data_IF_242192795566
#
_entry.id   IF_242192795566
#
_cell.length_a   1.000
_cell.length_b   1.000
_cell.length_c   1.000
_cell.angle_alpha   90.00
_cell.angle_beta   90.00
_cell.angle_gamma   90.00
#
_symmetry.space_group_name_H-M   'P 1'
#
loop_
_entity.id
_entity.type
_entity.pdbx_description
1 polymer ?
#
# COMPACT_ATOMS: atom_id res chain seq x y z
N UNK A 1 25.69 -21.41 -2.49
CA UNK A 1 25.50 -21.66 -1.72
C UNK A 1 25.00 -19.91 -1.07
N UNK A 2 25.83 -18.97 -1.96
CA UNK A 2 25.54 -17.48 -1.77
C UNK A 2 23.72 -17.21 -1.73
N UNK A 3 23.14 -17.48 -2.71
CA UNK A 3 21.98 -17.04 -3.30
C UNK A 3 20.97 -17.81 -1.92
N UNK A 4 20.81 -18.50 -1.24
CA UNK A 4 19.90 -18.64 -0.34
C UNK A 4 20.27 -18.16 0.43
N UNK A 5 21.28 -17.94 1.26
CA UNK A 5 22.03 -16.91 2.22
C UNK A 5 21.81 -15.20 2.04
N UNK A 6 21.11 -15.04 0.80
CA UNK A 6 20.62 -13.42 0.42
C UNK A 6 19.77 -13.82 0.71
N UNK A 7 18.96 -14.48 0.22
CA UNK A 7 17.37 -14.34 0.19
C UNK A 7 17.16 -15.14 1.73
N UNK A 8 17.50 -15.28 2.84
CA UNK A 8 17.21 -15.38 3.90
C UNK A 8 17.79 -14.39 4.98
N UNK A 9 18.67 -13.57 4.53
CA UNK A 9 19.62 -12.47 5.28
C UNK A 9 18.24 -11.19 4.44
N UNK A 10 17.56 -11.38 3.68
CA UNK A 10 16.04 -10.91 3.07
C UNK A 10 15.15 -10.80 3.24
N UNK A 11 14.67 -12.16 4.19
CA UNK A 11 13.76 -12.41 5.15
C UNK A 11 12.72 -13.21 4.08
N UNK A 12 13.20 -13.09 2.52
CA UNK A 12 12.55 -13.97 1.94
C UNK A 12 12.52 -15.68 1.98
N UNK A 13 13.52 -16.03 2.06
CA UNK A 13 13.66 -17.40 2.51
C UNK A 13 13.98 -17.62 3.82
N UNK A 14 13.51 -18.48 4.81
CA UNK A 14 13.85 -18.40 6.67
C UNK A 14 12.92 -19.59 7.08
N UNK A 15 14.18 -20.19 7.84
CA UNK A 15 13.48 -21.04 8.70
C UNK A 15 11.98 -20.30 9.57
N UNK A 16 10.98 -21.25 9.40
CA UNK A 16 9.88 -20.89 10.38
C UNK A 16 9.96 -21.46 11.81
N UNK A 17 10.56 -20.12 12.57
CA UNK A 17 10.61 -20.76 13.90
C UNK A 17 9.21 -20.97 14.78
N UNK A 18 8.13 -19.88 14.37
CA UNK A 18 6.73 -19.55 14.90
C UNK A 18 5.65 -19.39 14.03
N UNK A 19 4.37 -19.36 14.10
CA UNK A 19 3.71 -19.26 13.43
C UNK A 19 3.31 -17.66 12.93
N UNK A 20 3.10 -17.20 11.99
CA UNK A 20 3.21 -16.11 11.07
C UNK A 20 1.51 -15.41 11.34
N UNK A 21 1.94 -14.28 11.39
CA UNK A 21 0.34 -13.44 11.48
C UNK A 21 -0.73 -13.44 10.46
N UNK A 22 -0.10 -13.78 9.31
CA UNK A 22 -0.42 -13.57 8.09
C UNK A 22 -2.06 -14.02 8.06
N UNK A 23 -2.28 -15.60 8.61
CA UNK A 23 -3.78 -15.50 8.64
C UNK A 23 -4.72 -14.60 9.07
N UNK A 24 -4.44 -14.04 10.22
CA UNK A 24 -4.96 -12.22 10.53
C UNK A 24 -4.55 -11.48 9.99
N UNK A 25 -3.62 -11.24 9.04
CA UNK A 25 -3.47 -9.83 8.31
C UNK A 25 -4.58 -10.30 7.57
N UNK A 26 -4.09 -11.80 6.34
CA UNK A 26 -4.96 -11.95 5.05
C UNK A 26 -6.94 -11.27 5.63
N UNK A 27 -7.02 -11.89 6.88
CA UNK A 27 -8.60 -11.68 7.34
C UNK A 27 -9.26 -10.17 7.42
N UNK A 28 -8.48 -9.77 7.96
CA UNK A 28 -8.70 -8.37 8.18
C UNK A 28 -8.87 -7.55 7.16
N UNK A 29 -8.05 -7.45 6.77
CA UNK A 29 -7.53 -7.17 5.64
C UNK A 29 -8.37 -7.54 4.04
N UNK A 30 -9.29 -8.81 4.28
CA UNK A 30 -9.72 -8.83 3.41
C UNK A 30 -8.92 -8.90 1.91
N UNK A 31 -7.80 -9.70 1.94
CA UNK A 31 -6.83 -10.05 1.11
C UNK A 31 -7.40 -10.98 0.14
N UNK A 32 -8.00 -11.82 0.09
CA UNK A 32 -8.67 -12.87 -0.95
C UNK A 32 -10.16 -12.63 -1.06
N UNK A 33 -10.26 -12.37 -2.14
CA UNK A 33 -12.07 -12.47 -2.62
C UNK A 33 -12.12 -13.29 -3.66
N UNK A 34 -13.04 -14.53 -2.85
CA UNK A 34 -13.75 -15.50 -3.72
C UNK A 34 -14.58 -14.87 -4.87
N UNK A 35 -14.85 -15.42 -6.12
CA UNK A 35 -15.52 -14.90 -7.52
C UNK A 35 -15.28 -13.79 -8.13
N UNK A 36 -14.22 -13.35 -7.86
CA UNK A 36 -13.88 -12.17 -8.99
C UNK A 36 -14.07 -11.82 -10.45
N UNK A 37 -15.01 -10.94 -10.73
CA UNK A 37 -15.09 -10.42 -12.12
C UNK A 37 -14.29 -9.41 -12.42
N UNK A 38 -13.26 -10.17 -13.46
CA UNK A 38 -12.11 -9.56 -14.04
C UNK A 38 -12.23 -8.73 -15.54
N UNK A 39 -13.75 -8.65 -16.05
CA UNK A 39 -14.19 -8.25 -16.88
C UNK A 39 -14.87 -6.54 -16.63
N UNK A 40 -15.50 -7.05 -14.80
CA UNK A 40 -16.03 -5.78 -14.31
C UNK A 40 -16.04 -5.57 -13.05
N UNK A 41 -14.51 -4.98 -12.99
CA UNK A 41 -14.37 -5.33 -11.61
C UNK A 41 -14.49 -4.49 -10.31
N UNK A 42 -15.32 -4.49 -9.56
CA UNK A 42 -15.48 -4.00 -7.82
C UNK A 42 -14.53 -3.32 -6.96
N UNK A 43 -13.39 -4.47 -6.72
CA UNK A 43 -12.16 -4.59 -6.11
C UNK A 43 -10.88 -4.59 -6.69
N UNK A 44 -9.64 -4.03 -5.68
CA UNK A 44 -8.72 -4.15 -6.05
C UNK A 44 -8.15 -5.58 -6.89
N UNK A 45 -8.50 -6.60 -6.07
CA UNK A 45 -8.20 -8.17 -6.14
C UNK A 45 -8.12 -8.79 -7.45
N UNK A 46 -8.80 -8.13 -8.62
CA UNK A 46 -9.33 -8.05 -10.20
C UNK A 46 -7.62 -8.29 -10.94
N UNK A 47 -6.72 -7.48 -10.05
CA UNK A 47 -5.32 -7.74 -10.66
C UNK A 47 -4.67 -9.13 -10.36
N UNK A 48 -4.78 -9.71 -9.62
CA UNK A 48 -4.83 -11.03 -9.59
C UNK A 48 -5.57 -11.91 -9.47
N UNK A 49 -6.54 -11.73 -10.19
CA UNK A 49 -8.39 -12.61 -10.13
C UNK A 49 -8.75 -13.26 -9.01
N UNK A 50 -8.31 -12.47 -8.27
CA UNK A 50 -9.14 -12.75 -6.17
C UNK A 50 -7.64 -12.06 -5.53
N UNK A 51 -6.33 -12.48 -5.68
CA UNK A 51 -5.49 -11.67 -4.84
C UNK A 51 -5.70 -10.16 -4.70
N UNK A 52 -5.74 -9.68 -3.63
CA UNK A 52 -5.29 -7.98 -3.59
C UNK A 52 -4.22 -7.66 -2.81
N UNK A 53 -3.51 -6.91 -3.67
CA UNK A 53 -2.03 -6.70 -3.44
C UNK A 53 -2.13 -6.30 -1.62
N UNK A 54 -1.38 -6.46 -0.86
CA UNK A 54 -0.97 -5.68 0.87
C UNK A 54 -1.04 -4.67 0.57
N UNK A 55 0.13 -4.19 -0.14
CA UNK A 55 0.46 -2.72 -0.21
C UNK A 55 -0.61 -1.61 -0.64
N UNK A 56 -1.51 -1.99 -1.89
CA UNK A 56 -2.58 -1.23 -2.07
C UNK A 56 -3.86 -1.60 -1.25
N UNK A 57 -4.07 -2.38 -0.73
CA UNK A 57 -5.46 -2.59 0.52
C UNK A 57 -4.90 -1.68 1.62
N UNK A 58 -3.51 -1.53 1.93
CA UNK A 58 -3.40 -0.37 2.94
C UNK A 58 -3.42 0.85 2.51
N UNK A 59 -2.91 1.36 0.80
CA UNK A 59 -3.36 2.40 0.68
C UNK A 59 -5.04 3.07 0.40
N UNK A 60 -5.72 1.57 -0.21
CA UNK A 60 -7.01 1.84 0.09
C UNK A 60 -7.47 2.21 1.43
N UNK A 61 -7.12 1.86 2.50
CA UNK A 61 -7.85 2.05 3.80
C UNK A 61 -7.10 3.59 4.77
N UNK A 62 -6.24 3.57 4.26
CA UNK A 62 -5.19 5.03 4.53
C UNK A 62 -6.10 5.64 4.00
N UNK A 63 -6.49 6.23 2.62
CA UNK A 63 -7.72 6.35 1.90
C UNK A 63 -9.41 6.72 2.26
N UNK A 64 -9.41 5.84 2.49
CA UNK A 64 -11.37 5.84 2.71
C UNK A 64 -11.03 6.43 4.36
N UNK A 65 -10.55 5.28 5.09
CA UNK A 65 -11.26 5.11 6.89
C UNK A 65 -10.10 5.54 7.54
N UNK A 66 -8.52 6.20 7.12
CA UNK A 66 -7.51 6.45 7.88
C UNK A 66 -7.03 5.35 8.43
N UNK A 67 -5.70 5.68 9.36
CA UNK A 67 -5.01 4.37 10.03
C UNK A 67 -5.82 4.20 11.24
N UNK A 68 -6.35 4.70 11.78
CA UNK A 68 -6.90 4.54 13.21
C UNK A 68 -7.90 3.01 13.20
N UNK A 69 -8.66 2.67 12.30
CA UNK A 69 -8.93 1.34 12.45
C UNK A 69 -7.86 0.07 11.77
N UNK A 70 -6.52 0.63 11.63
CA UNK A 70 -5.95 -0.20 11.20
C UNK A 70 -5.08 -0.72 12.41
N UNK A 71 -4.49 0.26 13.12
CA UNK A 71 -3.28 0.39 14.16
C UNK A 71 -3.05 -1.01 14.81
N UNK A 72 -4.23 -1.80 15.31
CA UNK A 72 -4.06 -3.48 15.68
C UNK A 72 -3.19 -4.50 14.59
N UNK A 73 -3.85 -4.36 13.38
CA UNK A 73 -3.53 -4.87 12.27
C UNK A 73 -1.96 -4.19 11.47
N UNK A 74 -1.81 -3.22 11.62
CA UNK A 74 -0.27 -2.92 11.51
C UNK A 74 0.81 -3.20 12.29
N UNK A 75 0.68 -3.30 13.58
CA UNK A 75 1.92 -3.65 14.59
C UNK A 75 1.83 -5.24 14.45
N UNK A 76 0.63 -5.99 13.26
CA UNK A 76 1.29 -7.34 12.74
C UNK A 76 2.48 -7.26 12.03
N UNK A 77 2.60 -5.99 11.26
CA UNK A 77 3.50 -5.85 9.84
C UNK A 77 4.40 -5.68 10.53
N UNK A 78 5.97 -5.91 9.57
CA UNK A 78 7.26 -5.57 9.77
C UNK A 78 7.26 -4.04 9.95
N UNK A 79 8.16 -3.06 10.77
CA UNK A 79 8.69 -1.97 10.79
C UNK A 79 7.77 -0.85 11.31
N UNK A 80 8.29 0.09 11.97
CA UNK A 80 7.66 1.22 12.71
C UNK A 80 6.40 1.69 11.59
N UNK A 81 5.45 2.42 11.68
CA UNK A 81 3.88 2.52 11.46
C UNK A 81 4.30 3.97 12.59
N UNK A 82 4.07 5.44 11.42
CA UNK A 82 4.01 6.51 11.75
C UNK A 82 3.16 7.98 10.97
N UNK A 83 2.02 8.61 11.57
CA UNK A 83 1.32 9.49 11.07
C UNK A 83 2.11 10.76 11.50
N UNK A 84 2.56 11.83 10.54
CA UNK A 84 3.13 12.92 10.77
C UNK A 84 2.58 13.99 9.91
N UNK A 85 1.20 14.68 10.83
CA UNK A 85 0.81 16.04 10.59
C UNK A 85 1.95 17.28 10.52
N UNK A 86 2.39 17.58 9.36
CA UNK A 86 2.99 18.63 9.46
C UNK A 86 1.99 19.88 9.27
N UNK A 87 2.35 20.87 10.69
CA UNK A 87 1.19 21.96 10.81
C UNK A 87 2.08 23.14 9.12
N UNK A 88 0.85 23.35 8.62
CA UNK A 88 1.82 23.97 7.44
C UNK A 88 2.39 25.33 8.05
N UNK A 89 3.40 25.83 7.27
CA UNK A 89 4.14 27.04 7.20
C UNK A 89 2.56 27.74 6.54
N UNK A 90 1.97 28.24 7.26
CA UNK A 90 0.97 29.88 7.20
C UNK A 90 1.02 30.58 8.63
N UNK A 91 2.26 31.19 7.80
CA UNK A 91 1.66 32.81 8.85
C UNK A 91 0.36 33.13 8.71
N UNK A 92 -0.39 33.24 10.12
CA UNK A 92 -1.36 33.65 9.86
C UNK A 92 -2.10 32.63 11.21
N UNK A 93 -1.82 33.48 12.25
CA UNK A 93 -2.99 32.69 13.50
C UNK A 93 -4.39 32.83 13.58
N UNK A 94 -4.93 31.76 13.83
CA UNK A 94 -6.58 31.49 14.20
C UNK A 94 -6.46 29.81 14.50
N UNK A 95 -6.79 29.65 16.21
CA UNK A 95 -7.71 28.78 16.64
C UNK A 95 -7.60 27.73 16.06
N UNK A 96 -7.10 26.33 16.79
CA UNK A 96 -7.84 25.31 17.35
C UNK A 96 -8.62 24.36 15.79
N UNK A 97 -7.71 23.40 15.20
CA UNK A 97 -8.05 22.71 14.31
C UNK A 97 -7.43 21.17 14.67
N UNK A 98 -8.20 20.56 15.74
CA UNK A 98 -8.66 19.20 16.29
C UNK A 98 -9.38 19.14 15.29
N UNK A 99 -9.62 18.21 14.19
CA UNK A 99 -10.45 17.81 12.80
C UNK A 99 -10.76 17.53 11.87
N UNK A 100 -9.70 18.67 11.36
CA UNK A 100 -9.91 18.73 9.56
C UNK A 100 -9.08 18.28 8.34
N UNK A 101 -8.70 17.18 8.89
CA UNK A 101 -7.60 16.85 7.29
C UNK A 101 -8.72 15.81 6.50
N UNK A 102 -9.87 15.21 6.97
CA UNK A 102 -10.83 14.49 6.09
C UNK A 102 -11.64 15.30 5.57
N UNK A 103 -11.80 16.95 5.63
CA UNK A 103 -12.69 18.37 5.07
C UNK A 103 -11.94 18.81 3.99
N UNK A 104 -10.02 18.26 4.09
CA UNK A 104 -9.65 18.71 2.21
C UNK A 104 -10.07 17.80 1.80
N UNK A 105 -10.99 17.21 1.39
CA UNK A 105 -11.46 16.23 0.70
C UNK A 105 -12.28 16.88 -1.08
N UNK A 106 -12.09 18.39 -0.63
CA UNK A 106 -12.67 19.32 -1.77
C UNK A 106 -12.13 20.53 -1.27
N UNK A 107 -10.83 20.61 -2.63
CA UNK A 107 -10.31 22.08 -2.48
C UNK A 107 -11.56 23.09 -3.50
N UNK A 108 -11.68 24.04 -2.75
CA UNK A 108 -13.04 24.85 -3.22
C UNK A 108 -13.68 24.92 -4.50
N UNK A 109 -12.48 24.60 -5.54
CA UNK A 109 -12.63 24.49 -7.01
C UNK A 109 -12.81 23.48 -7.50
N UNK A 110 -13.72 22.48 -6.65
CA UNK A 110 -14.58 21.21 -7.17
C UNK A 110 -13.43 20.06 -7.14
N UNK A 111 -12.09 20.43 -7.49
CA UNK A 111 -10.62 19.66 -7.43
C UNK A 111 -10.62 18.67 -6.31
N UNK A 112 -10.38 17.39 -6.73
CA UNK A 112 -9.69 16.19 -5.76
C UNK A 112 -8.36 16.51 -5.33
N UNK A 113 -8.46 16.22 -4.02
CA UNK A 113 -7.34 16.14 -3.44
C UNK A 113 -5.70 15.63 -3.82
N UNK A 114 -4.60 16.02 -3.94
CA UNK A 114 -3.12 14.98 -4.20
C UNK A 114 -2.94 14.76 -3.50
N UNK A 115 -2.79 13.04 -3.54
CA UNK A 115 -2.07 11.66 -2.54
C UNK A 115 -0.84 11.37 -3.73
N UNK A 116 0.02 11.53 -2.73
CA UNK A 116 1.54 11.02 -3.77
C UNK A 116 2.03 9.87 -2.75
N UNK A 117 1.41 8.55 -3.38
CA UNK A 117 2.33 7.41 -2.56
C UNK A 117 3.69 6.87 -2.96
N UNK A 118 4.04 6.63 -1.97
CA UNK A 118 5.76 6.33 -2.33
C UNK A 118 5.67 4.82 -1.90
N UNK A 119 6.65 3.82 -3.46
CA UNK A 119 6.84 2.73 -3.31
C UNK A 119 8.26 3.08 -2.81
N UNK A 120 8.86 2.17 -1.34
CA UNK A 120 10.74 1.88 -1.47
C UNK A 120 11.24 0.67 -1.40
N UNK A 121 11.60 0.61 -2.51
CA UNK A 121 12.10 -0.54 -2.80
C UNK A 121 11.54 -1.53 -4.30
N UNK A 122 10.22 -0.52 -4.66
CA UNK A 122 10.05 -0.54 -6.09
C UNK A 122 8.49 -1.00 -6.36
N UNK A 123 7.98 -0.68 -7.24
CA UNK A 123 6.47 -1.21 -7.25
C UNK A 123 6.38 -2.26 -8.67
N UNK A 124 5.48 -3.34 -8.31
CA UNK A 124 4.79 -3.70 -9.65
C UNK A 124 3.79 -3.34 -10.35
N UNK A 125 3.65 -3.80 -12.27
CA UNK A 125 2.70 -3.00 -12.90
C UNK A 125 1.04 -3.50 -12.04
N UNK A 126 0.95 -4.75 -11.55
CA UNK A 126 -0.27 -4.90 -11.08
C UNK A 126 -0.61 -3.92 -9.88
N UNK A 127 0.63 -3.62 -9.10
CA UNK A 127 0.15 -2.58 -7.88
C UNK A 127 0.23 -1.37 -8.36
N UNK A 128 0.37 -0.72 -9.84
CA UNK A 128 -0.06 0.52 -10.57
C UNK A 128 -1.09 0.36 -11.06
N UNK A 129 -1.91 -0.85 -11.71
CA UNK A 129 -3.11 -1.10 -12.18
C UNK A 129 -4.35 -0.78 -11.04
N UNK A 130 -3.98 -1.65 -10.43
CA UNK A 130 -5.07 -1.33 -8.70
C UNK A 130 -4.84 -0.17 -8.17
N UNK A 131 -4.04 1.07 -8.24
CA UNK A 131 -3.99 1.97 -7.79
C UNK A 131 -4.72 2.98 -8.81
N UNK A 132 -4.45 2.95 -10.00
CA UNK A 132 -5.35 3.46 -11.25
C UNK A 132 -6.36 3.05 -11.04
N UNK A 133 -6.73 1.72 -10.79
CA UNK A 133 -8.21 0.97 -10.28
C UNK A 133 -9.21 1.75 -9.32
N UNK A 134 -8.73 2.17 -8.16
CA UNK A 134 -8.85 2.64 -7.09
C UNK A 134 -9.03 4.05 -7.26
N UNK A 135 -8.41 5.28 -7.50
CA UNK A 135 -8.55 6.29 -8.34
C UNK A 135 -9.73 6.48 -9.19
N UNK A 136 -9.98 5.45 -9.84
CA UNK A 136 -11.10 5.66 -11.26
C UNK A 136 -12.37 5.16 -10.56
N UNK A 137 -12.37 4.76 -9.31
CA UNK A 137 -13.64 4.63 -8.84
C UNK A 137 -14.23 6.21 -8.49
N UNK A 138 -15.57 5.69 -8.39
CA UNK A 138 -16.99 6.43 -7.93
C UNK A 138 -16.52 7.23 -6.50
N UNK A 139 -17.29 8.39 -6.09
CA UNK A 139 -16.76 9.03 -5.16
C UNK A 139 -15.43 9.02 -4.28
N UNK A 140 -14.44 9.01 -5.33
CA UNK A 140 -13.22 9.08 -4.62
C UNK A 140 -12.53 9.93 -4.81
N UNK A 141 -12.00 10.61 -4.12
CA UNK A 141 -12.01 12.18 -3.61
C UNK A 141 -10.28 12.68 -4.13
N UNK A 142 -9.97 11.80 -3.85
CA UNK A 142 -8.32 11.94 -4.52
C UNK A 142 -7.36 11.41 -5.91
N UNK A 143 -7.00 12.10 -6.30
CA UNK A 143 -6.20 11.52 -7.25
C UNK A 143 -4.11 11.16 -7.18
N UNK A 144 -4.39 10.21 -7.37
CA UNK A 144 -3.13 9.56 -6.89
C UNK A 144 -2.19 9.71 -7.63
N UNK A 145 -0.70 9.69 -7.44
CA UNK A 145 1.02 10.04 -7.90
C UNK A 145 1.29 9.08 -7.34
N UNK A 146 1.92 8.08 -7.96
CA UNK A 146 2.93 7.12 -7.85
C UNK A 146 4.65 7.11 -7.89
N UNK A 147 5.04 7.58 -6.89
CA UNK A 147 6.60 7.60 -6.92
C UNK A 147 7.30 5.90 -6.77
N UNK A 148 8.08 5.66 -7.09
CA UNK A 148 8.79 4.22 -7.12
C UNK A 148 10.54 4.74 -7.33
N UNK A 149 10.79 3.77 -6.04
CA UNK A 149 12.81 3.42 -6.13
C UNK A 149 12.94 3.17 -7.81
N UNK A 150 12.47 1.85 -8.21
CA UNK A 150 12.55 0.71 -9.49
C UNK A 150 10.63 0.69 -9.59
N UNK A 151 10.69 -0.01 -10.91
CA UNK A 151 9.60 -0.65 -11.23
C UNK A 151 10.04 -2.41 -11.28
N UNK A 152 9.38 -3.38 -10.63
CA UNK A 152 9.87 -4.37 -10.53
C UNK A 152 8.95 -5.50 -10.50
N UNK A 153 9.54 -6.97 -10.46
CA UNK A 153 8.61 -8.17 -11.14
C UNK A 153 9.37 -8.97 -9.86
N UNK A 154 8.46 -10.44 -9.59
CA UNK A 154 9.39 -11.23 -8.92
C UNK A 154 10.60 -11.72 -9.75
N UNK A 155 10.97 -11.58 -10.90
CA UNK A 155 12.31 -11.82 -11.38
C UNK A 155 13.71 -10.72 -11.50
N UNK A 156 12.92 -9.85 -11.36
CA UNK A 156 13.81 -8.55 -11.18
C UNK A 156 14.08 -8.47 -9.65
N UNK A 157 12.97 -8.51 -8.69
CA UNK A 157 12.93 -8.61 -7.40
C UNK A 157 14.15 -10.05 -7.18
N UNK A 158 14.34 -11.20 -8.12
CA UNK A 158 14.99 -11.88 -6.86
C UNK A 158 16.35 -12.00 -8.10
N UNK A 159 16.61 -11.64 -9.02
CA UNK A 159 17.88 -11.07 -9.79
C UNK A 159 19.39 -11.02 -8.76
N UNK A 160 19.27 -10.03 -7.93
CA UNK A 160 20.29 -9.46 -7.56
C UNK A 160 20.56 -10.06 -6.10
N UNK A 161 19.50 -10.99 -5.47
CA UNK A 161 20.16 -12.01 -4.74
C UNK A 161 21.01 -13.38 -5.42
N UNK A 162 20.61 -13.41 -6.46
CA UNK A 162 21.55 -14.99 -7.43
C UNK A 162 22.48 -14.70 -7.94
N UNK A 163 23.63 -15.00 -7.15
CA UNK A 163 24.61 -15.16 -7.27
C UNK A 163 25.37 -16.00 -9.27
N UNK A 164 25.89 -14.88 -9.90
CA UNK A 164 25.90 -15.22 -11.23
C UNK A 164 27.43 -15.99 -10.93
N UNK A 165 26.89 -17.39 -11.28
CA UNK A 165 28.26 -18.24 -11.83
C UNK A 165 28.70 -17.67 -13.01
N UNK A 166 30.69 -17.15 -13.06
CA UNK A 166 31.15 -17.09 -14.09
C UNK A 166 32.14 -18.10 -14.54
#
# INVERSE_FOLDING_TARGET
MATLNNLEKAGLFRKQETKGNWITIKRALQLVVEDTDTANPNDISYVFSGYAPLSIRLVQHAIRSGWRPLEDILKLLPGPHTETKRSGYVGGSYDNISSSVLNLAKVGDGRRSLVLVVFVGGVTFAEIAALRFLSSQEGMAYDLIIGTTKIINGQTLIEPFVEKLG
#
